data_IF_932246707462
#
_entry.id   IF_932246707462
#
_cell.length_a   1.000
_cell.length_b   1.000
_cell.length_c   1.000
_cell.angle_alpha   90.00
_cell.angle_beta   90.00
_cell.angle_gamma   90.00
#
_symmetry.space_group_name_H-M   'P 1'
#
loop_
_entity.id
_entity.type
_entity.pdbx_description
1 polymer ?
#
# COMPACT_ATOMS: atom_id res chain seq x y z
N UNK A 1 14.70 -40.60 39.50
CA UNK A 1 14.24 -40.66 37.97
C UNK A 1 13.12 -41.22 37.41
N UNK A 2 11.64 -40.16 37.35
CA UNK A 2 10.71 -40.75 36.56
C UNK A 2 10.82 -41.56 35.22
N UNK A 3 10.12 -42.60 35.09
CA UNK A 3 9.81 -43.23 33.75
C UNK A 3 10.19 -42.16 32.12
N UNK A 4 9.56 -41.16 32.24
CA UNK A 4 9.57 -39.77 31.35
C UNK A 4 10.85 -39.39 31.28
N UNK A 5 11.52 -38.96 32.54
CA UNK A 5 12.96 -38.89 32.60
C UNK A 5 13.84 -39.52 32.22
N UNK A 6 13.53 -40.72 32.55
CA UNK A 6 14.04 -42.25 31.97
C UNK A 6 14.23 -42.16 30.25
N UNK A 7 13.21 -41.95 29.93
CA UNK A 7 12.87 -42.26 28.15
C UNK A 7 13.52 -41.08 27.88
N UNK A 8 13.49 -39.54 27.85
CA UNK A 8 13.86 -38.58 27.51
C UNK A 8 15.66 -38.62 27.70
N UNK A 9 15.75 -39.31 28.00
CA UNK A 9 17.57 -39.66 28.39
C UNK A 9 18.34 -40.90 27.59
N UNK A 10 17.15 -41.67 27.41
CA UNK A 10 17.60 -43.30 26.86
C UNK A 10 17.80 -42.45 25.17
N UNK A 11 16.65 -41.95 24.70
CA UNK A 11 16.44 -41.28 23.67
C UNK A 11 17.58 -40.83 22.90
N UNK A 12 17.88 -39.62 24.05
CA UNK A 12 19.35 -39.14 23.69
C UNK A 12 20.22 -39.11 23.80
N UNK A 13 20.61 -40.48 24.24
CA UNK A 13 21.82 -41.33 24.57
C UNK A 13 21.83 -42.35 23.63
N UNK A 14 20.87 -42.70 22.68
CA UNK A 14 21.11 -43.73 21.97
C UNK A 14 20.76 -45.56 22.59
N UNK A 15 19.76 -45.39 23.45
CA UNK A 15 19.97 -46.40 24.76
C UNK A 15 18.46 -47.65 24.14
N UNK A 16 18.89 -47.92 22.79
CA UNK A 16 17.21 -48.36 22.28
C UNK A 16 16.74 -49.81 23.07
N UNK A 17 17.58 -50.95 24.00
CA UNK A 17 16.84 -51.91 24.30
C UNK A 17 16.23 -51.09 25.52
N UNK A 18 16.91 -49.56 26.22
CA UNK A 18 16.02 -49.30 27.31
C UNK A 18 15.03 -48.78 26.99
N UNK A 19 15.16 -47.83 25.68
CA UNK A 19 13.73 -47.39 25.53
C UNK A 19 12.21 -48.30 25.51
N UNK A 20 12.93 -49.51 25.01
CA UNK A 20 11.88 -50.82 24.82
C UNK A 20 11.61 -51.07 26.34
N UNK A 21 12.31 -51.52 27.01
CA UNK A 21 11.71 -51.80 28.57
C UNK A 21 10.83 -50.65 29.51
N UNK A 22 11.13 -49.20 28.28
CA UNK A 22 10.38 -48.02 29.33
C UNK A 22 9.04 -47.68 28.81
N UNK A 23 9.16 -48.23 27.15
CA UNK A 23 7.68 -48.12 27.17
C UNK A 23 6.57 -49.01 27.05
N UNK A 24 7.22 -50.68 27.51
CA UNK A 24 6.42 -51.62 27.97
C UNK A 24 5.63 -50.98 29.42
N UNK A 25 6.14 -49.94 30.29
CA UNK A 25 5.62 -49.09 31.39
C UNK A 25 4.82 -47.92 31.59
N UNK A 26 5.43 -47.31 30.26
CA UNK A 26 4.84 -45.60 30.32
C UNK A 26 4.08 -45.35 28.75
N UNK A 27 2.89 -45.11 29.06
CA UNK A 27 2.14 -44.66 28.26
C UNK A 27 1.31 -43.05 28.14
N UNK A 28 2.57 -42.35 28.86
CA UNK A 28 2.41 -41.28 28.56
C UNK A 28 2.92 -40.45 27.12
N UNK A 29 2.87 -39.19 26.83
CA UNK A 29 3.47 -38.23 25.89
C UNK A 29 4.96 -38.85 25.34
N UNK A 30 5.03 -39.45 24.06
CA UNK A 30 6.66 -39.56 23.70
C UNK A 30 7.61 -38.08 23.01
N UNK A 31 6.41 -36.75 22.98
CA UNK A 31 7.04 -35.82 22.38
C UNK A 31 8.74 -35.27 22.73
N UNK A 32 8.95 -35.45 24.05
CA UNK A 32 10.02 -34.75 24.71
C UNK A 32 11.12 -35.50 24.38
N UNK A 33 10.70 -37.20 24.37
CA UNK A 33 11.76 -38.54 23.83
C UNK A 33 12.65 -38.42 22.55
N UNK A 34 11.60 -37.94 22.06
CA UNK A 34 11.09 -37.71 20.07
C UNK A 34 12.32 -36.61 19.98
N UNK A 35 12.24 -35.43 20.89
CA UNK A 35 12.83 -34.26 20.27
C UNK A 35 14.05 -34.46 20.77
N UNK A 36 14.51 -35.13 21.89
CA UNK A 36 15.69 -35.30 22.98
C UNK A 36 16.51 -36.31 21.73
N UNK A 37 15.98 -37.41 20.95
CA UNK A 37 16.44 -38.34 20.44
C UNK A 37 16.82 -37.22 18.91
N UNK A 38 16.08 -36.71 18.59
CA UNK A 38 15.97 -35.28 17.05
C UNK A 38 17.22 -34.79 17.15
N UNK A 39 16.99 -33.93 18.46
CA UNK A 39 18.21 -33.10 18.98
C UNK A 39 20.11 -33.46 18.70
N UNK A 40 20.15 -34.62 19.18
CA UNK A 40 21.13 -35.50 19.47
C UNK A 40 21.25 -36.12 17.96
N UNK A 41 20.48 -36.37 16.95
CA UNK A 41 20.70 -36.87 15.82
C UNK A 41 20.34 -38.59 15.51
N UNK A 42 19.81 -39.14 16.80
CA UNK A 42 19.82 -40.38 16.98
C UNK A 42 18.61 -41.02 16.28
N UNK A 43 18.80 -41.85 15.13
CA UNK A 43 17.51 -41.99 14.12
C UNK A 43 17.11 -43.48 14.83
N UNK A 44 17.88 -44.33 15.28
CA UNK A 44 17.26 -46.05 16.11
C UNK A 44 16.06 -45.64 16.75
N UNK A 45 16.27 -44.63 17.91
CA UNK A 45 15.42 -44.62 18.90
C UNK A 45 14.40 -43.64 18.39
N UNK A 46 14.24 -42.90 16.64
CA UNK A 46 12.93 -41.79 16.77
C UNK A 46 12.44 -43.24 16.02
N UNK A 47 13.16 -44.23 15.31
CA UNK A 47 11.84 -45.28 14.45
C UNK A 47 11.29 -45.83 15.09
N UNK A 48 11.49 -46.47 16.63
CA UNK A 48 10.91 -46.95 17.75
C UNK A 48 10.16 -46.39 18.33
N UNK A 49 10.49 -45.11 18.51
CA UNK A 49 9.55 -44.35 19.44
C UNK A 49 8.57 -43.68 18.47
N UNK A 50 8.68 -43.48 17.16
CA UNK A 50 7.36 -42.91 15.77
C UNK A 50 6.45 -44.00 16.37
N UNK A 51 7.05 -45.51 15.69
CA UNK A 51 6.26 -46.86 15.65
C UNK A 51 5.62 -46.82 16.81
N UNK A 52 6.01 -46.36 17.61
CA UNK A 52 5.10 -46.37 18.94
C UNK A 52 3.84 -45.21 19.37
N UNK A 53 4.29 -44.31 18.32
CA UNK A 53 3.22 -42.98 18.19
C UNK A 53 2.50 -43.26 17.80
N UNK A 54 2.55 -44.07 16.10
CA UNK A 54 1.77 -44.58 15.30
C UNK A 54 0.92 -45.84 15.67
N UNK A 55 1.20 -47.06 16.38
CA UNK A 55 0.38 -47.90 17.67
C UNK A 55 -0.47 -47.05 18.69
N UNK A 56 -0.29 -46.23 19.35
CA UNK A 56 -0.99 -45.30 20.58
C UNK A 56 -2.54 -44.94 19.15
N UNK A 57 -2.26 -44.70 17.70
CA UNK A 57 -3.24 -43.83 17.08
C UNK A 57 -2.84 -42.40 16.77
N UNK A 58 -2.01 -41.99 17.66
CA UNK A 58 -1.61 -40.30 17.34
C UNK A 58 -0.98 -40.24 15.76
N UNK A 59 -0.82 -38.97 15.20
CA UNK A 59 -0.84 -38.98 14.29
C UNK A 59 0.39 -38.82 13.49
N UNK A 60 1.03 -39.82 12.83
CA UNK A 60 2.62 -40.04 12.69
C UNK A 60 3.29 -39.15 11.54
N UNK A 61 2.18 -37.98 11.12
CA UNK A 61 2.73 -36.79 10.27
C UNK A 61 3.40 -35.98 11.07
N UNK A 62 2.66 -35.92 12.14
CA UNK A 62 2.57 -34.24 13.01
C UNK A 62 3.85 -34.81 13.99
N UNK A 63 3.95 -36.40 14.59
CA UNK A 63 5.66 -36.47 14.80
C UNK A 63 6.27 -36.76 13.85
N UNK A 64 6.53 -36.62 12.28
CA UNK A 64 7.57 -36.43 11.51
C UNK A 64 7.78 -35.21 11.34
N UNK A 65 7.23 -34.08 11.51
CA UNK A 65 7.66 -32.67 11.29
C UNK A 65 7.93 -32.33 12.39
N UNK A 66 7.90 -32.83 13.43
CA UNK A 66 8.63 -32.37 14.63
C UNK A 66 9.70 -32.98 15.09
N UNK A 67 10.40 -34.44 14.02
CA UNK A 67 11.14 -34.83 13.71
C UNK A 67 12.29 -33.96 13.03
N UNK A 68 11.80 -33.87 11.68
CA UNK A 68 12.55 -33.05 11.01
C UNK A 68 12.95 -31.45 11.29
N UNK A 69 11.56 -31.27 11.98
CA UNK A 69 11.93 -29.30 12.57
C UNK A 69 13.00 -29.32 13.29
N UNK A 70 12.84 -30.39 14.67
CA UNK A 70 13.81 -30.59 15.68
C UNK A 70 15.54 -30.76 15.06
N UNK A 71 15.36 -31.38 14.10
CA UNK A 71 16.66 -32.28 13.49
C UNK A 71 17.64 -31.03 12.95
N UNK A 72 16.58 -30.14 12.07
CA UNK A 72 16.83 -28.82 11.63
C UNK A 72 17.26 -27.81 12.71
N UNK A 73 16.94 -27.67 13.16
CA UNK A 73 17.45 -26.50 14.76
C UNK A 73 19.11 -27.10 15.15
N UNK A 74 18.86 -28.28 14.95
CA UNK A 74 20.91 -28.96 15.17
C UNK A 74 21.56 -29.54 14.78
N UNK A 75 21.13 -29.03 12.99
CA UNK A 75 22.24 -29.43 12.23
C UNK A 75 22.26 -31.22 11.99
N UNK A 76 20.76 -31.89 11.91
CA UNK A 76 20.97 -33.23 12.37
C UNK A 76 21.09 -33.84 10.95
N UNK A 77 21.96 -33.62 9.53
CA UNK A 77 21.30 -33.97 8.46
C UNK A 77 20.86 -35.56 8.34
N UNK A 78 21.45 -36.58 9.10
CA UNK A 78 21.49 -37.60 9.07
C UNK A 78 19.63 -38.03 9.29
N UNK A 79 19.38 -37.58 10.56
CA UNK A 79 17.83 -37.45 10.96
C UNK A 79 16.87 -37.08 9.87
N UNK A 80 17.28 -36.15 9.43
CA UNK A 80 16.45 -35.18 8.16
C UNK A 80 15.92 -35.81 7.06
N UNK A 81 17.69 -36.44 6.31
CA UNK A 81 17.59 -37.32 5.38
C UNK A 81 16.71 -38.50 5.27
N UNK A 82 16.91 -39.12 6.85
CA UNK A 82 15.75 -40.60 6.72
C UNK A 82 14.52 -39.79 6.83
N UNK A 83 14.07 -39.18 7.90
CA UNK A 83 12.44 -38.70 7.63
C UNK A 83 11.76 -37.75 7.08
N UNK A 84 12.27 -36.49 6.16
CA UNK A 84 11.74 -35.87 5.32
C UNK A 84 10.79 -36.56 4.07
N UNK A 85 11.46 -37.05 3.66
CA UNK A 85 10.60 -38.02 3.12
C UNK A 85 9.70 -39.15 3.34
N UNK A 86 9.48 -39.29 4.19
CA UNK A 86 8.56 -40.10 4.66
C UNK A 86 7.40 -39.55 5.39
N UNK A 87 7.34 -38.06 5.21
CA UNK A 87 5.93 -37.38 5.35
C UNK A 87 5.42 -37.25 4.18
N UNK A 88 5.74 -37.43 3.35
CA UNK A 88 4.74 -37.64 1.73
C UNK A 88 3.56 -38.94 1.89
N UNK A 89 4.36 -40.14 2.55
CA UNK A 89 3.80 -41.17 2.60
C UNK A 89 3.25 -42.02 1.54
N UNK A 90 3.40 -43.54 1.53
CA UNK A 90 3.12 -44.13 0.56
C UNK A 90 1.86 -43.62 -0.49
N UNK A 91 1.34 -43.04 -0.39
CA UNK A 91 0.39 -42.51 -1.07
C UNK A 91 0.02 -41.53 -1.45
N UNK A 92 1.32 -40.41 -1.54
CA UNK A 92 1.15 -39.17 -2.03
C UNK A 92 0.12 -38.22 -2.43
N UNK A 93 -0.60 -38.15 -1.18
CA UNK A 93 -1.60 -37.93 -1.25
C UNK A 93 -1.53 -35.90 -1.42
N UNK A 94 -2.16 -35.14 -2.10
CA UNK A 94 -2.08 -33.60 -1.90
C UNK A 94 -1.42 -32.90 -0.83
N UNK A 95 -2.01 -33.41 0.53
CA UNK A 95 -1.98 -32.66 1.90
C UNK A 95 -0.53 -33.41 2.24
N UNK A 96 0.08 -34.41 1.81
CA UNK A 96 1.12 -35.48 2.16
C UNK A 96 2.21 -34.46 1.74
N UNK A 97 2.16 -34.80 0.59
CA UNK A 97 3.08 -33.78 -0.23
C UNK A 97 2.99 -32.20 0.27
N UNK A 98 2.31 -31.28 0.26
CA UNK A 98 2.36 -29.66 0.84
C UNK A 98 2.74 -30.33 2.15
N UNK A 99 2.57 -30.65 2.77
CA UNK A 99 3.11 -31.43 4.37
C UNK A 99 4.83 -31.27 4.35
N UNK A 100 5.04 -32.20 3.21
CA UNK A 100 6.10 -32.28 3.69
C UNK A 100 7.42 -30.86 2.69
N UNK A 101 6.95 -30.52 1.66
CA UNK A 101 6.89 -28.95 1.00
C UNK A 101 7.63 -27.92 2.26
N UNK A 102 6.11 -27.93 3.07
CA UNK A 102 5.97 -26.74 4.13
C UNK A 102 7.46 -27.26 5.33
N UNK A 103 7.67 -28.52 5.49
CA UNK A 103 8.96 -28.90 6.28
C UNK A 103 10.07 -28.81 5.60
N UNK A 104 10.22 -29.13 4.49
CA UNK A 104 11.62 -28.86 3.98
C UNK A 104 12.13 -27.85 3.89
N UNK A 105 11.03 -25.66 3.44
CA UNK A 105 11.22 -24.57 3.80
C UNK A 105 11.50 -24.74 5.24
N UNK A 106 10.82 -25.18 6.58
CA UNK A 106 11.46 -24.88 7.78
C UNK A 106 12.62 -25.51 7.95
N UNK A 107 12.87 -26.55 7.10
CA UNK A 107 14.38 -27.42 7.28
C UNK A 107 15.67 -26.14 6.93
N UNK A 108 15.43 -25.32 5.43
CA UNK A 108 16.47 -24.67 4.87
C UNK A 108 16.07 -23.91 5.54
N UNK A 109 14.94 -23.01 6.30
CA UNK A 109 14.86 -21.62 7.31
C UNK A 109 15.81 -21.88 8.32
N UNK A 110 15.42 -23.07 8.94
CA UNK A 110 16.29 -22.97 10.38
C UNK A 110 17.97 -23.11 10.21
N UNK A 111 18.32 -24.37 8.81
CA UNK A 111 19.53 -24.65 8.97
C UNK A 111 20.44 -23.21 8.26
N UNK A 112 19.73 -22.56 7.38
CA UNK A 112 20.30 -21.34 6.97
C UNK A 112 20.72 -20.02 8.24
N UNK A 113 19.49 -19.99 9.30
CA UNK A 113 19.64 -19.20 10.43
C UNK A 113 20.68 -19.33 11.22
N UNK A 114 21.53 -21.07 11.22
CA UNK A 114 22.70 -21.42 11.95
C UNK A 114 23.58 -21.89 11.09
N UNK A 115 24.19 -21.63 9.81
CA UNK A 115 24.88 -22.12 8.95
C UNK A 115 24.69 -23.19 9.08
N UNK A 116 24.19 -24.35 9.16
CA UNK A 116 24.60 -25.95 8.85
C UNK A 116 24.06 -26.45 7.29
N UNK A 117 25.29 -25.79 6.66
CA UNK A 117 25.73 -25.57 5.29
C UNK A 117 25.23 -26.98 4.10
N UNK A 118 25.38 -28.59 5.36
CA UNK A 118 25.23 -29.52 4.38
C UNK A 118 23.39 -29.83 4.58
N UNK A 119 22.99 -29.64 5.81
CA UNK A 119 21.50 -29.19 5.84
C UNK A 119 20.98 -28.45 4.36
N UNK A 120 21.58 -27.35 4.33
CA UNK A 120 21.26 -26.12 3.13
C UNK A 120 20.93 -26.76 2.29
N UNK A 121 21.70 -27.60 1.53
CA UNK A 121 22.47 -27.91 0.55
C UNK A 121 21.78 -29.09 0.56
N UNK A 122 21.46 -30.29 1.16
CA UNK A 122 20.55 -31.53 1.30
C UNK A 122 19.24 -30.69 0.93
N UNK A 123 18.53 -29.90 1.85
CA UNK A 123 17.52 -29.25 1.57
C UNK A 123 17.00 -28.51 -0.13
N UNK A 124 18.23 -28.30 -0.60
CA UNK A 124 17.69 -27.54 -1.93
C UNK A 124 17.96 -28.43 -2.96
N UNK A 125 19.06 -29.77 -2.72
CA UNK A 125 18.96 -30.86 -3.87
C UNK A 125 17.78 -31.41 -3.45
N UNK A 126 17.54 -31.87 -2.32
CA UNK A 126 16.39 -32.35 -2.18
C UNK A 126 14.27 -31.71 -3.00
N UNK A 127 14.48 -31.26 -2.01
CA UNK A 127 13.51 -29.82 -3.53
C UNK A 127 13.71 -29.51 -5.02
N UNK A 128 14.61 -29.78 -5.50
CA UNK A 128 15.28 -29.86 -7.04
C UNK A 128 14.63 -31.07 -7.56
N UNK A 129 15.14 -32.19 -6.98
CA UNK A 129 14.78 -33.48 -7.22
C UNK A 129 13.29 -33.79 -7.40
N UNK A 130 12.88 -33.26 -6.27
CA UNK A 130 11.25 -33.89 -6.47
C UNK A 130 10.59 -33.04 -7.05
N UNK A 131 11.44 -31.47 -8.08
CA UNK A 131 10.42 -30.79 -8.38
C UNK A 131 9.91 -29.47 -8.08
N UNK A 132 10.20 -28.91 -6.94
CA UNK A 132 9.20 -27.88 -6.36
C UNK A 132 10.34 -26.64 -6.13
N UNK A 133 11.52 -26.47 -5.95
CA UNK A 133 12.09 -25.72 -5.64
C UNK A 133 12.20 -24.32 -5.64
N UNK A 134 11.29 -24.30 -6.78
CA UNK A 134 10.62 -22.73 -7.64
C UNK A 134 9.89 -22.24 -6.77
N UNK A 135 9.41 -22.95 -6.04
CA UNK A 135 8.13 -22.67 -5.37
C UNK A 135 8.25 -21.71 -4.07
N UNK A 136 9.47 -21.95 -3.44
CA UNK A 136 9.94 -21.77 -2.16
C UNK A 136 9.59 -20.25 -1.99
N UNK A 137 9.48 -19.56 -2.91
CA UNK A 137 9.28 -18.23 -2.68
C UNK A 137 8.02 -17.48 -2.59
N UNK A 138 7.27 -18.27 -3.48
CA UNK A 138 5.68 -17.97 -3.03
C UNK A 138 4.98 -18.99 -2.63
N UNK A 139 5.41 -19.60 -1.63
CA UNK A 139 4.95 -20.46 -0.30
C UNK A 139 5.22 -20.39 1.08
N UNK A 140 6.94 -19.84 0.91
CA UNK A 140 7.29 -19.72 2.66
C UNK A 140 7.18 -18.43 2.35
N UNK A 141 6.85 -17.84 3.67
CA UNK A 141 6.39 -16.50 4.56
C UNK A 141 7.75 -15.88 4.77
N UNK A 142 9.00 -16.75 4.84
CA UNK A 142 10.37 -16.55 5.25
C UNK A 142 11.20 -16.38 3.98
N UNK A 143 12.12 -15.71 3.67
CA UNK A 143 13.40 -15.96 3.23
C UNK A 143 15.27 -16.28 3.66
N UNK A 144 14.91 -17.66 3.18
CA UNK A 144 16.48 -17.82 3.68
C UNK A 144 17.79 -17.13 3.37
N UNK A 145 17.76 -16.72 2.07
CA UNK A 145 18.75 -15.69 2.09
C UNK A 145 18.60 -14.31 2.96
N UNK A 146 17.61 -13.82 2.71
CA UNK A 146 17.82 -12.32 4.30
C UNK A 146 17.80 -13.16 5.20
N UNK A 147 17.54 -14.58 6.37
CA UNK A 147 18.09 -14.88 6.68
C UNK A 147 19.66 -15.07 7.06
N UNK A 148 20.26 -15.35 6.54
CA UNK A 148 22.16 -15.33 6.01
C UNK A 148 22.34 -14.30 6.35
N UNK A 149 21.64 -13.52 5.57
CA UNK A 149 22.15 -11.90 6.19
C UNK A 149 21.94 -10.94 7.35
N UNK A 150 20.81 -11.52 7.94
CA UNK A 150 20.68 -11.32 9.12
C UNK A 150 21.15 -11.83 10.20
N UNK A 151 21.76 -12.72 9.84
CA UNK A 151 22.93 -13.69 11.06
C UNK A 151 24.37 -13.39 11.01
N UNK A 152 24.74 -12.54 10.02
CA UNK A 152 25.37 -12.31 9.33
C UNK A 152 26.68 -13.17 8.79
N UNK A 153 25.90 -14.35 8.17
CA UNK A 153 26.53 -15.61 7.80
C UNK A 153 26.48 -15.16 6.10
N UNK A 154 28.26 -14.86 5.59
CA UNK A 154 28.50 -14.60 4.33
C UNK A 154 28.91 -15.82 3.49
N UNK A 155 28.95 -16.51 3.80
CA UNK A 155 29.42 -17.78 3.66
C UNK A 155 28.40 -18.80 2.89
N UNK A 156 27.43 -18.89 3.80
CA UNK A 156 25.79 -18.81 3.43
C UNK A 156 25.33 -18.07 2.63
N UNK A 157 24.86 -16.76 2.80
CA UNK A 157 24.52 -16.31 1.92
C UNK A 157 25.00 -15.53 0.57
N UNK A 158 26.23 -16.22 0.17
CA UNK A 158 27.01 -15.97 -0.93
C UNK A 158 26.57 -17.61 -1.31
N UNK A 159 26.30 -19.02 -1.13
CA UNK A 159 26.37 -19.84 -1.49
C UNK A 159 25.21 -20.03 -1.75
N UNK A 160 23.70 -19.11 -1.32
CA UNK A 160 22.51 -18.92 -1.61
C UNK A 160 22.05 -18.26 -2.80
N UNK A 161 22.72 -17.15 -3.16
CA UNK A 161 22.76 -16.17 -3.98
C UNK A 161 23.64 -16.86 -5.60
N UNK A 162 24.29 -17.98 -5.04
CA UNK A 162 25.07 -18.66 -6.49
C UNK A 162 23.70 -19.70 -6.99
N UNK A 163 22.73 -19.48 -6.18
CA UNK A 163 21.29 -20.44 -6.52
C UNK A 163 20.39 -19.81 -7.20
N UNK A 164 20.46 -20.13 -8.39
CA UNK A 164 19.81 -18.92 -9.44
C UNK A 164 18.48 -20.00 -9.59
N UNK A 165 18.32 -21.36 -9.32
CA UNK A 165 16.80 -21.76 -9.56
C UNK A 165 16.08 -21.22 -8.44
N UNK A 166 16.26 -20.45 -7.63
CA UNK A 166 14.99 -19.94 -6.34
C UNK A 166 15.55 -18.04 -6.60
N UNK A 167 13.96 -17.54 -6.74
CA UNK A 167 13.61 -16.36 -7.01
C UNK A 167 13.08 -16.09 -5.39
N UNK A 168 14.44 -15.65 -5.05
CA UNK A 168 14.95 -14.83 -3.36
C UNK A 168 14.12 -13.88 -3.55
N UNK A 169 14.03 -13.19 -2.58
CA UNK A 169 13.53 -11.95 -2.29
C UNK A 169 14.57 -10.47 -2.03
N UNK A 170 15.09 -10.73 -3.52
CA UNK A 170 16.23 -9.88 -3.43
C UNK A 170 16.24 -8.38 -2.55
N UNK A 171 14.78 -7.43 -2.98
CA UNK A 171 15.18 -6.48 -2.29
C UNK A 171 15.30 -6.46 -1.02
N UNK A 172 14.16 -7.64 -0.20
CA UNK A 172 14.72 -7.64 1.05
C UNK A 172 15.92 -7.92 1.59
N UNK A 173 16.62 -8.51 0.73
CA UNK A 173 18.24 -9.07 0.93
C UNK A 173 18.94 -7.80 0.86
N UNK A 174 18.90 -7.05 -0.53
CA UNK A 174 19.83 -6.20 -0.70
C UNK A 174 19.86 -4.68 0.46
N UNK A 175 18.38 -4.53 1.00
CA UNK A 175 17.97 -3.55 2.19
C UNK A 175 18.38 -4.29 3.50
N UNK A 176 18.77 -5.45 3.91
CA UNK A 176 19.28 -6.01 5.08
C UNK A 176 20.63 -5.58 4.85
N UNK A 177 21.09 -6.40 4.03
CA UNK A 177 22.94 -6.51 3.78
C UNK A 177 23.27 -4.48 3.91
N UNK A 178 22.69 -4.07 3.25
CA UNK A 178 23.32 -2.31 3.14
C UNK A 178 22.71 -2.00 4.65
N UNK A 179 21.57 -2.56 5.61
CA UNK A 179 22.15 -1.55 7.03
C UNK A 179 22.99 -2.34 8.05
N UNK A 180 23.34 -4.12 7.54
CA UNK A 180 24.40 -4.67 8.33
C UNK A 180 25.81 -3.84 7.65
N UNK A 181 25.78 -3.72 6.50
CA UNK A 181 27.28 -3.35 6.00
C UNK A 181 27.90 -3.98 5.19
N UNK A 182 27.47 -5.18 4.93
CA UNK A 182 27.78 -6.48 4.14
C UNK A 182 28.41 -6.53 3.15
N UNK A 183 29.28 -5.67 2.47
CA UNK A 183 29.89 -4.93 1.43
C UNK A 183 29.77 -5.69 0.01
N UNK A 184 30.60 -7.14 0.13
CA UNK A 184 30.56 -7.96 -0.39
C UNK A 184 28.98 -8.73 -0.99
N UNK A 185 28.41 -9.07 0.00
CA UNK A 185 26.71 -9.78 -0.11
C UNK A 185 26.00 -7.94 -1.02
N UNK A 186 26.46 -7.37 -0.80
CA UNK A 186 25.82 -5.76 -1.26
C UNK A 186 26.50 -5.84 -2.64
N UNK A 187 27.10 -6.19 -3.24
CA UNK A 187 28.00 -6.22 -4.63
C UNK A 187 27.33 -6.83 -5.46
N UNK A 188 27.30 -8.32 -4.76
CA UNK A 188 26.55 -9.51 -5.14
C UNK A 188 25.67 -9.56 -5.59
N UNK A 189 24.47 -9.16 -4.42
CA UNK A 189 22.87 -8.85 -4.68
C UNK A 189 22.85 -7.84 -5.92
N UNK A 190 23.46 -7.04 -5.86
CA UNK A 190 23.32 -5.78 -6.84
C UNK A 190 23.51 -6.49 -8.45
N UNK A 191 24.80 -7.44 -8.74
CA UNK A 191 25.20 -7.90 -9.65
C UNK A 191 23.75 -8.69 -10.27
N UNK A 192 23.40 -9.44 -9.35
CA UNK A 192 21.94 -10.48 -9.55
C UNK A 192 21.07 -10.53 -10.32
N UNK A 193 20.49 -9.02 -9.36
CA UNK A 193 19.45 -8.49 -9.20
C UNK A 193 19.35 -7.55 -10.64
N UNK A 194 21.12 -7.06 -10.99
CA UNK A 194 20.37 -6.32 -11.87
C UNK A 194 20.48 -7.51 -13.52
N UNK A 195 21.29 -8.49 -13.51
CA UNK A 195 21.25 -9.59 -14.27
C UNK A 195 19.56 -10.06 -14.57
N UNK A 196 19.31 -9.97 -13.49
CA UNK A 196 17.62 -10.83 -13.86
C UNK A 196 16.53 -9.50 -13.55
N UNK A 197 16.54 -8.03 -13.48
CA UNK A 197 15.76 -7.45 -13.68
C UNK A 197 16.12 -5.96 -14.76
N UNK A 198 17.51 -5.79 -14.66
CA UNK A 198 17.86 -4.54 -14.93
C UNK A 198 18.12 -3.47 -14.14
N UNK A 199 18.63 -2.92 -14.52
CA UNK A 199 19.11 -1.34 -13.19
C UNK A 199 17.90 -0.57 -13.08
N UNK A 200 17.51 -0.26 -14.01
CA UNK A 200 16.31 0.93 -14.03
C UNK A 200 14.98 -0.19 -13.25
N UNK A 201 14.64 -1.20 -13.35
CA UNK A 201 13.48 -1.81 -12.78
C UNK A 201 13.54 -2.26 -11.22
N UNK A 202 14.91 -2.84 -10.89
CA UNK A 202 15.25 -2.50 -9.67
C UNK A 202 15.13 -1.31 -8.82
N UNK A 203 15.93 -0.30 -9.64
CA UNK A 203 15.77 1.00 -8.50
C UNK A 203 14.54 1.71 -8.65
N UNK A 204 13.59 1.13 -9.87
CA UNK A 204 11.92 1.24 -9.31
C UNK A 204 11.74 0.98 -8.41
N UNK A 205 11.77 -0.63 -8.20
CA UNK A 205 10.92 -1.17 -7.46
C UNK A 205 11.60 -0.74 -5.83
N UNK A 206 12.65 -0.79 -5.50
CA UNK A 206 13.38 0.26 -4.09
C UNK A 206 12.34 1.93 -4.09
N UNK A 207 12.59 2.12 -5.41
CA UNK A 207 11.71 3.91 -5.35
C UNK A 207 10.22 3.86 -4.68
N UNK A 208 9.52 2.39 -5.75
CA UNK A 208 8.24 2.70 -5.20
C UNK A 208 7.86 2.28 -4.43
N UNK A 209 8.62 1.38 -3.11
CA UNK A 209 8.29 1.03 -1.77
C UNK A 209 8.93 1.29 -0.76
N UNK A 210 9.22 2.70 -1.25
CA UNK A 210 10.04 3.82 -0.27
C UNK A 210 11.49 3.63 0.34
N UNK A 211 11.83 2.50 0.03
CA UNK A 211 13.38 2.11 0.24
C UNK A 211 14.10 3.19 0.41
N UNK A 212 14.66 3.91 1.10
CA UNK A 212 15.63 5.60 0.01
C UNK A 212 16.79 4.95 1.05
N UNK A 213 16.67 4.36 2.15
CA UNK A 213 18.43 3.74 2.32
C UNK A 213 18.63 3.01 1.31
N UNK A 214 18.62 2.02 0.36
CA UNK A 214 18.75 1.35 -0.74
C UNK A 214 18.91 2.31 -1.69
N UNK A 215 18.09 3.05 -1.89
CA UNK A 215 18.30 3.79 -3.26
C UNK A 215 19.19 5.18 -3.51
N UNK A 216 19.43 5.51 -2.37
CA UNK A 216 20.76 6.26 -1.47
C UNK A 216 22.02 5.76 -2.01
N UNK A 217 22.04 4.79 -0.99
CA UNK A 217 23.20 3.71 -1.59
C UNK A 217 23.75 3.15 -2.59
N UNK A 218 22.66 3.00 -3.50
CA UNK A 218 23.12 2.53 -4.61
C UNK A 218 23.50 3.69 -5.49
N UNK A 219 22.69 4.91 -5.64
CA UNK A 219 22.63 6.01 -6.54
C UNK A 219 24.24 6.81 -6.95
N UNK A 220 25.25 6.71 -5.06
CA UNK A 220 26.12 6.73 -4.53
C UNK A 220 27.45 5.99 -4.79
N UNK A 221 26.85 5.05 -5.09
CA UNK A 221 28.05 3.55 -4.58
C UNK A 221 28.19 2.99 -6.39
N UNK A 222 27.21 2.76 -7.09
CA UNK A 222 26.83 1.98 -8.41
C UNK A 222 26.97 2.74 -9.62
N UNK A 223 27.24 4.08 -9.87
CA UNK A 223 27.11 4.49 -11.05
C UNK A 223 26.11 4.51 -11.93
N UNK A 224 24.72 4.81 -11.01
CA UNK A 224 23.39 4.58 -11.77
C UNK A 224 22.72 5.54 -12.94
N UNK A 225 22.83 5.12 -14.15
CA UNK A 225 22.35 5.83 -15.26
C UNK A 225 21.42 6.84 -15.07
N UNK A 226 21.63 8.27 -15.76
CA UNK A 226 20.29 8.71 -15.48
C UNK A 226 18.89 8.51 -16.07
N UNK A 227 19.10 7.54 -17.13
CA UNK A 227 17.21 6.97 -17.78
C UNK A 227 17.16 6.37 -16.63
N UNK A 228 17.73 5.46 -15.62
CA UNK A 228 17.04 4.38 -14.34
C UNK A 228 16.91 5.41 -13.03
N UNK A 229 17.43 6.51 -12.84
CA UNK A 229 17.33 7.85 -11.92
C UNK A 229 16.15 8.22 -12.32
N UNK A 230 15.65 8.55 -13.79
CA UNK A 230 14.49 9.38 -14.03
C UNK A 230 13.32 8.12 -14.05
N UNK A 231 13.39 6.86 -14.10
CA UNK A 231 12.12 5.66 -14.09
C UNK A 231 11.74 5.58 -12.23
N UNK A 232 12.76 5.53 -11.86
CA UNK A 232 12.35 5.46 -10.27
C UNK A 232 11.79 6.76 -9.94
N UNK A 233 12.44 8.28 -9.66
CA UNK A 233 12.18 9.64 -9.13
C UNK A 233 10.17 8.84 -10.09
N UNK A 234 9.94 9.04 -11.26
CA UNK A 234 8.57 8.61 -11.54
C UNK A 234 7.71 7.67 -10.80
N UNK A 235 8.43 6.88 -10.40
CA UNK A 235 7.84 5.67 -9.73
C UNK A 235 7.62 5.49 -8.06
N UNK A 236 8.73 6.86 -7.60
CA UNK A 236 8.80 6.70 -6.48
C UNK A 236 8.03 7.60 -5.27
N UNK A 237 6.86 6.91 -4.07
CA UNK A 237 6.01 7.36 -3.21
C UNK A 237 6.61 8.39 -2.39
N UNK A 238 7.44 8.14 -1.66
CA UNK A 238 7.80 8.50 -0.58
C UNK A 238 8.13 10.12 -1.02
N UNK A 239 8.23 11.41 0.26
CA UNK A 239 8.46 13.00 -0.74
C UNK A 239 10.47 12.53 -0.30
N UNK A 240 11.02 11.70 0.11
CA UNK A 240 12.20 11.78 1.12
C UNK A 240 12.98 10.95 -0.26
N UNK A 241 12.36 10.65 -0.82
CA UNK A 241 13.06 9.52 -1.98
C UNK A 241 13.23 10.77 -3.22
N UNK A 242 11.94 11.41 -3.56
CA UNK A 242 11.86 12.28 -4.63
C UNK A 242 12.50 13.00 -4.20
N UNK A 243 13.07 14.06 -3.00
CA UNK A 243 14.19 14.76 -2.84
C UNK A 243 15.04 14.27 -2.78
N UNK A 244 15.55 13.06 -2.48
CA UNK A 244 16.94 12.70 -3.04
C UNK A 244 17.42 12.55 -4.33
N UNK A 245 16.23 11.86 -5.08
CA UNK A 245 16.46 11.70 -6.53
C UNK A 245 16.38 13.03 -7.37
N UNK A 246 15.26 13.81 -6.95
CA UNK A 246 15.93 15.15 -7.49
C UNK A 246 17.41 16.06 -7.34
N UNK A 247 17.80 15.70 -6.00
CA UNK A 247 19.16 16.50 -5.68
C UNK A 247 20.07 16.11 -6.59
N UNK A 248 19.91 14.70 -7.72
CA UNK A 248 20.76 14.00 -8.01
C UNK A 248 21.23 14.96 -9.21
N UNK A 249 20.17 16.19 -9.81
CA UNK A 249 20.74 16.78 -10.75
C UNK A 249 20.25 15.88 -12.13
N UNK A 250 20.18 14.92 -11.76
CA UNK A 250 20.12 13.69 -13.48
C UNK A 250 18.20 13.82 -14.11
N UNK A 251 17.56 14.30 -13.20
CA UNK A 251 16.11 14.56 -13.21
C UNK A 251 15.45 15.36 -14.68
N UNK A 252 15.12 14.80 -15.86
CA UNK A 252 14.58 15.53 -16.99
C UNK A 252 13.08 16.52 -16.82
N UNK A 253 13.02 17.41 -16.96
CA UNK A 253 11.80 18.70 -17.20
C UNK A 253 10.23 17.65 -17.11
N UNK A 254 10.73 16.30 -18.22
CA UNK A 254 9.24 15.52 -18.28
C UNK A 254 8.88 14.52 -16.94
N UNK A 255 10.04 14.18 -16.39
CA UNK A 255 9.96 13.41 -15.50
C UNK A 255 9.19 14.10 -13.73
N UNK A 256 9.84 15.69 -13.82
CA UNK A 256 9.02 16.52 -12.89
C UNK A 256 8.25 17.07 -13.11
N UNK A 257 7.80 16.55 -14.55
CA UNK A 257 6.11 17.38 -14.98
C UNK A 257 5.49 15.84 -14.67
N UNK A 258 5.96 14.86 -14.59
CA UNK A 258 5.04 13.60 -14.54
C UNK A 258 4.49 13.38 -13.11
N UNK A 259 5.74 13.22 -12.33
CA UNK A 259 5.27 13.23 -10.94
C UNK A 259 4.40 14.47 -10.59
N UNK A 260 4.76 15.42 -10.93
CA UNK A 260 4.02 16.70 -10.37
C UNK A 260 2.50 16.28 -10.60
N UNK A 261 2.18 15.81 -12.24
CA UNK A 261 1.06 15.67 -12.44
C UNK A 261 0.26 14.19 -11.48
N UNK A 262 1.02 12.95 -11.27
CA UNK A 262 0.95 12.16 -10.27
C UNK A 262 0.39 12.78 -8.72
N UNK A 263 0.99 13.63 -8.51
CA UNK A 263 1.02 14.21 -7.01
C UNK A 263 -0.21 14.67 -7.18
N UNK A 264 -0.49 15.77 -7.62
CA UNK A 264 -1.74 16.53 -7.84
C UNK A 264 -2.77 16.14 -8.24
N UNK A 265 -2.62 14.27 -9.21
CA UNK A 265 -3.77 14.24 -9.29
C UNK A 265 -5.04 13.39 -8.50
N UNK A 266 -4.30 12.67 -7.51
CA UNK A 266 -5.00 12.05 -6.55
C UNK A 266 -5.44 12.84 -5.42
N UNK A 267 -6.81 12.96 -5.06
CA UNK A 267 -7.45 13.88 -4.31
C UNK A 267 -7.74 12.69 -2.52
N UNK A 268 -7.47 13.61 -1.43
CA UNK A 268 -8.16 13.30 -0.09
C UNK A 268 -8.91 11.61 -0.30
N UNK A 269 -8.40 10.62 -0.02
CA UNK A 269 -9.42 9.03 0.25
C UNK A 269 -8.98 9.64 1.47
N UNK A 270 -10.29 9.49 2.57
CA UNK A 270 -10.79 9.01 4.13
C UNK A 270 -10.68 7.32 4.01
N UNK A 271 -10.17 6.81 5.23
CA UNK A 271 -9.37 7.90 6.65
C UNK A 271 -8.38 7.63 6.76
N UNK A 272 -7.93 8.36 8.20
CA UNK A 272 -7.03 8.44 9.18
C UNK A 272 -5.35 8.32 8.33
N UNK A 273 -5.41 6.93 8.23
CA UNK A 273 -3.80 6.21 7.66
C UNK A 273 -4.08 6.69 6.67
N UNK A 274 -4.23 7.81 5.69
CA UNK A 274 -4.30 8.24 4.27
C UNK A 274 -4.27 9.81 4.30
N UNK A 275 -4.05 10.27 5.83
CA UNK A 275 -3.67 12.29 5.83
C UNK A 275 -2.17 12.10 5.68
N UNK A 276 -1.07 10.93 6.03
CA UNK A 276 0.65 11.65 5.93
C UNK A 276 0.08 10.92 4.50
N UNK A 277 0.04 9.98 4.05
CA UNK A 277 0.70 10.02 2.57
C UNK A 277 -0.40 10.92 1.88
N UNK A 278 -1.27 11.49 2.09
CA UNK A 278 -1.61 12.69 1.44
C UNK A 278 -0.81 13.89 1.51
N UNK A 279 -0.46 14.05 2.94
CA UNK A 279 0.82 15.18 3.07
C UNK A 279 2.03 15.36 2.28
N UNK A 280 2.19 13.82 2.19
CA UNK A 280 4.01 13.49 1.16
C UNK A 280 3.46 14.18 0.02
N UNK A 281 2.12 13.74 -0.42
CA UNK A 281 1.71 14.78 -2.21
C UNK A 281 1.95 16.12 -1.91
N UNK A 282 1.29 16.31 -1.24
CA UNK A 282 1.02 18.17 -0.77
C UNK A 282 2.44 18.36 -0.96
N UNK A 283 3.71 17.69 -0.30
CA UNK A 283 5.12 18.45 -0.15
C UNK A 283 5.68 18.46 -1.35
N UNK A 284 5.48 17.20 -2.33
CA UNK A 284 5.61 16.53 -3.46
C UNK A 284 5.23 17.81 -4.61
N UNK A 285 3.99 18.60 -4.09
CA UNK A 285 3.53 19.22 -5.58
C UNK A 285 4.14 20.31 -4.90
N UNK A 286 4.23 20.94 -3.60
CA UNK A 286 5.07 22.52 -3.06
C UNK A 286 6.35 22.10 -3.75
N UNK A 287 7.69 21.10 -3.67
CA UNK A 287 8.67 21.64 -3.91
C UNK A 287 8.56 21.51 -5.36
N UNK A 288 8.15 20.60 -6.10
CA UNK A 288 7.91 20.67 -7.59
C UNK A 288 7.52 21.90 -8.23
N UNK A 289 6.17 22.59 -7.66
CA UNK A 289 5.65 23.88 -8.40
C UNK A 289 6.68 24.86 -8.74
N UNK A 290 7.69 24.61 -7.53
CA UNK A 290 8.59 26.18 -8.34
C UNK A 290 9.54 25.97 -9.62
N UNK A 291 9.67 24.72 -9.62
CA UNK A 291 9.86 24.68 -11.54
C UNK A 291 9.16 25.50 -12.71
N UNK A 292 9.97 25.30 -13.29
CA UNK A 292 9.73 26.66 -14.83
C UNK A 292 9.41 25.68 -15.24
N UNK A 293 9.95 24.48 -15.57
CA UNK A 293 10.22 23.21 -16.45
C UNK A 293 8.54 22.70 -16.70
N UNK A 294 7.79 22.81 -15.81
CA UNK A 294 6.40 22.54 -15.25
C UNK A 294 5.48 23.40 -16.18
N UNK A 295 4.87 22.66 -17.53
CA UNK A 295 4.38 23.74 -18.22
C UNK A 295 2.78 24.34 -17.54
N UNK A 296 2.30 25.80 -18.12
CA UNK A 296 1.44 26.52 -17.68
C UNK A 296 0.19 25.38 -17.40
N UNK A 297 -0.44 24.84 -18.70
CA UNK A 297 -1.14 24.20 -18.94
C UNK A 297 -1.85 23.00 -17.88
N UNK A 298 -0.42 22.45 -17.31
CA UNK A 298 -0.46 21.43 -16.32
C UNK A 298 -0.97 21.91 -15.00
N UNK A 299 -0.45 22.95 -14.25
CA UNK A 299 -0.52 23.45 -12.91
C UNK A 299 -2.22 23.94 -13.16
N UNK A 300 -2.36 24.33 -14.50
CA UNK A 300 -4.40 24.95 -14.54
C UNK A 300 -4.53 23.86 -14.30
N UNK A 301 -4.49 22.59 -14.90
CA UNK A 301 -5.32 21.40 -15.04
C UNK A 301 -4.97 20.61 -13.22
N UNK A 302 -4.05 20.77 -12.68
CA UNK A 302 -4.02 20.52 -11.49
C UNK A 302 -5.23 21.35 -10.84
N UNK A 303 -4.80 22.85 -10.17
CA UNK A 303 -5.79 23.49 -9.82
C UNK A 303 -7.24 23.48 -10.36
N UNK A 304 -7.88 23.09 -11.38
CA UNK A 304 -9.34 22.64 -11.87
C UNK A 304 -9.77 21.67 -10.98
N UNK A 305 -8.70 20.42 -10.98
CA UNK A 305 -9.09 18.93 -11.17
C UNK A 305 -8.58 19.65 -8.83
N UNK A 306 -8.13 19.64 -8.64
CA UNK A 306 -8.38 20.26 -6.92
C UNK A 306 -9.55 20.51 -6.41
N UNK A 307 -10.32 21.83 -7.21
CA UNK A 307 -11.63 22.24 -7.19
C UNK A 307 -12.62 20.95 -7.58
N UNK A 308 -12.87 20.38 -8.04
CA UNK A 308 -13.56 19.50 -8.53
C UNK A 308 -13.63 17.98 -7.38
N UNK A 309 -12.51 18.07 -6.94
CA UNK A 309 -12.43 16.71 -5.79
C UNK A 309 -12.90 17.71 -4.53
N UNK A 310 -13.00 18.85 -4.53
CA UNK A 310 -13.02 19.78 -3.21
C UNK A 310 -11.89 19.57 -2.02
N UNK A 311 -10.66 19.74 -3.02
CA UNK A 311 -9.29 19.34 -2.49
C UNK A 311 -9.02 20.80 -2.05
N UNK A 312 -9.31 21.21 -0.90
CA UNK A 312 -8.52 22.86 -0.41
C UNK A 312 -7.10 22.64 -0.57
N UNK A 313 -6.73 21.17 0.30
CA UNK A 313 -5.17 22.38 0.65
C UNK A 313 -4.48 21.94 -0.63
N UNK A 314 -4.36 20.87 -1.60
CA UNK A 314 -4.01 21.50 -2.90
C UNK A 314 -4.05 22.35 -3.60
N UNK A 315 -5.47 23.21 -3.47
CA UNK A 315 -5.79 24.66 -4.23
C UNK A 315 -5.12 25.87 -3.36
N UNK A 316 -4.62 25.35 -2.05
CA UNK A 316 -4.13 26.49 -1.48
C UNK A 316 -2.44 26.29 -1.56
N UNK A 317 -2.16 25.38 -1.71
CA UNK A 317 -0.81 25.58 -2.21
C UNK A 317 -0.10 26.03 -3.72
N UNK A 318 -1.95 25.75 -4.91
CA UNK A 318 -1.25 26.29 -6.07
C UNK A 318 -1.72 27.65 -5.85
N UNK A 319 -2.75 27.85 -5.05
CA UNK A 319 -3.35 29.33 -5.40
C UNK A 319 -2.73 30.97 -5.88
N UNK A 320 -1.14 30.74 -5.19
CA UNK A 320 -0.57 32.03 -5.68
C UNK A 320 0.41 31.62 -6.88
N UNK A 321 0.52 30.76 -7.11
CA UNK A 321 1.02 30.29 -8.72
C UNK A 321 0.69 30.92 -9.87
N UNK A 322 1.69 31.64 -10.15
CA UNK A 322 2.11 32.80 -11.51
C UNK A 322 1.40 32.65 -12.62
N UNK A 323 1.67 31.14 -13.02
CA UNK A 323 0.92 30.57 -14.34
C UNK A 323 -0.54 29.90 -14.27
N UNK A 324 -1.31 30.32 -13.49
CA UNK A 324 -2.75 30.95 -13.00
C UNK A 324 -3.23 31.78 -13.63
N UNK A 325 -4.35 31.92 -14.38
CA UNK A 325 -5.07 32.96 -14.92
C UNK A 325 -6.45 33.15 -14.42
N UNK A 326 -7.20 33.91 -14.72
CA UNK A 326 -8.61 33.87 -14.25
C UNK A 326 -9.65 33.35 -15.48
N UNK A 327 -9.31 32.86 -16.41
CA UNK A 327 -9.88 31.69 -16.92
C UNK A 327 -10.48 30.45 -16.10
N UNK A 328 -9.02 30.58 -15.50
CA UNK A 328 -8.57 28.71 -14.78
C UNK A 328 -9.50 29.10 -13.62
N UNK A 329 -9.71 30.45 -12.28
CA UNK A 329 -10.32 30.40 -11.50
C UNK A 329 -11.53 30.64 -11.84
N UNK A 330 -12.24 30.95 -12.88
CA UNK A 330 -13.62 30.76 -13.44
C UNK A 330 -14.20 29.63 -13.96
N UNK A 331 -13.05 28.46 -14.56
CA UNK A 331 -13.69 27.20 -14.49
C UNK A 331 -13.52 26.42 -12.94
N UNK A 332 -12.60 26.26 -12.16
CA UNK A 332 -12.70 26.19 -10.99
C UNK A 332 -13.78 26.36 -10.22
N UNK A 333 -14.38 27.86 -10.01
CA UNK A 333 -15.65 28.10 -9.92
C UNK A 333 -17.20 27.44 -10.01
N UNK A 334 -16.90 27.62 -11.39
CA UNK A 334 -18.17 27.44 -12.20
C UNK A 334 -18.29 25.48 -11.60
N UNK A 335 -17.12 24.65 -11.25
CA UNK A 335 -17.15 23.34 -10.88
C UNK A 335 -17.71 23.29 -9.62
N UNK A 336 -17.21 23.79 -8.45
CA UNK A 336 -17.66 23.89 -7.51
C UNK A 336 -18.75 24.39 -7.39
N UNK A 337 -19.46 25.41 -7.62
CA UNK A 337 -21.04 25.96 -7.73
C UNK A 337 -21.76 24.44 -8.29
N UNK A 338 -21.27 23.62 -9.40
CA UNK A 338 -22.19 22.78 -10.17
C UNK A 338 -21.89 21.68 -9.30
N UNK A 339 -20.97 21.30 -7.90
CA UNK A 339 -20.78 20.46 -7.29
C UNK A 339 -21.64 20.42 -6.02
N UNK A 340 -22.55 21.47 -6.05
CA UNK A 340 -22.99 22.19 -4.49
C UNK A 340 -22.09 22.43 -3.70
N UNK A 341 -20.64 22.58 -3.93
CA UNK A 341 -19.59 23.20 -2.68
C UNK A 341 -19.74 24.25 -2.31
N UNK A 342 -20.88 24.82 -1.16
CA UNK A 342 -20.97 26.29 -0.67
C UNK A 342 -19.37 26.94 -0.40
N UNK A 343 -18.52 25.38 0.72
CA UNK A 343 -17.28 26.46 1.25
C UNK A 343 -16.08 26.51 -0.19
N UNK A 344 -16.24 25.97 -1.06
CA UNK A 344 -15.04 26.37 -2.05
C UNK A 344 -15.62 27.36 -3.11
N UNK A 345 -17.33 27.43 -3.17
CA UNK A 345 -17.55 28.71 -3.92
C UNK A 345 -17.22 29.70 -3.18
N UNK A 346 -17.29 29.70 -1.95
CA UNK A 346 -16.77 31.14 -1.30
C UNK A 346 -15.57 31.47 -1.16
N UNK A 347 -14.78 30.78 -0.90
CA UNK A 347 -12.96 30.43 -1.26
C UNK A 347 -12.78 31.25 -2.53
N UNK A 348 -13.42 30.29 -3.52
CA UNK A 348 -13.21 31.19 -4.82
C UNK A 348 -13.92 32.14 -5.33
N UNK A 349 -14.75 32.91 -4.69
CA UNK A 349 -15.45 34.09 -5.17
C UNK A 349 -14.09 35.15 -4.86
N UNK A 350 -14.19 35.06 -2.81
CA UNK A 350 -13.96 35.96 -2.16
C UNK A 350 -12.33 36.36 -2.76
N UNK A 351 -12.00 35.28 -3.49
CA UNK A 351 -10.49 35.19 -4.31
C UNK A 351 -10.43 36.40 -5.07
N UNK A 352 -11.96 37.25 -5.82
CA UNK A 352 -11.62 38.70 -6.44
C UNK A 352 -11.29 38.28 -8.05
N UNK A 353 -11.38 37.03 -8.45
CA UNK A 353 -10.63 36.90 -10.16
C UNK A 353 -11.75 36.03 -10.43
N UNK A 354 -13.00 36.15 -9.70
CA UNK A 354 -14.16 36.16 -10.80
C UNK A 354 -15.36 36.83 -11.33
N UNK A 355 -15.43 37.18 -12.52
CA UNK A 355 -15.98 38.20 -13.63
C UNK A 355 -17.71 38.67 -12.92
N UNK A 356 -18.04 39.26 -13.41
CA UNK A 356 -19.61 39.90 -12.90
C UNK A 356 -20.27 38.54 -13.68
N UNK A 357 -20.04 38.69 -15.14
CA UNK A 357 -20.77 37.79 -15.57
C UNK A 357 -20.60 36.30 -15.31
N UNK A 358 -19.53 35.51 -15.03
CA UNK A 358 -18.96 34.42 -13.97
C UNK A 358 -20.56 33.99 -13.12
N UNK A 359 -20.30 35.37 -12.22
CA UNK A 359 -21.02 35.06 -11.29
C UNK A 359 -22.58 35.09 -11.42
N UNK A 360 -23.32 35.70 -12.22
CA UNK A 360 -24.67 35.51 -13.04
C UNK A 360 -24.59 34.55 -13.50
N UNK A 361 -24.26 34.15 -13.92
CA UNK A 361 -24.18 32.19 -15.33
C UNK A 361 -23.90 31.29 -13.60
N UNK A 362 -23.28 31.26 -12.39
CA UNK A 362 -23.11 30.82 -11.28
C UNK A 362 -24.41 30.52 -10.79
N UNK A 363 -25.12 32.25 -10.48
CA UNK A 363 -26.06 32.50 -9.80
C UNK A 363 -27.63 31.21 -10.80
N UNK A 364 -27.69 31.38 -11.83
CA UNK A 364 -28.63 31.23 -12.20
C UNK A 364 -28.40 29.68 -12.31
N UNK A 365 -27.39 28.97 -12.91
CA UNK A 365 -27.28 27.62 -12.45
C UNK A 365 -27.71 27.08 -11.30
N UNK A 366 -26.94 27.57 -10.18
CA UNK A 366 -27.31 27.04 -8.61
C UNK A 366 -28.89 27.50 -8.61
N UNK A 367 -29.68 28.82 -8.85
CA UNK A 367 -31.11 28.49 -9.04
C UNK A 367 -31.77 27.29 -10.11
N UNK A 368 -31.36 26.57 -11.30
CA UNK A 368 -31.83 26.09 -12.10
C UNK A 368 -32.01 24.41 -11.38
N UNK A 369 -30.70 24.63 -10.35
CA UNK A 369 -30.13 22.90 -10.01
C UNK A 369 -30.69 22.87 -8.62
N UNK A 370 -31.30 23.90 -7.77
CA UNK A 370 -31.95 23.90 -6.41
C UNK A 370 -30.32 24.24 -5.19
N UNK A 371 -29.48 24.46 -5.57
CA UNK A 371 -28.59 24.88 -4.61
C UNK A 371 -28.57 25.97 -3.83
N UNK A 372 -29.60 26.11 -3.28
CA UNK A 372 -30.69 27.12 -2.10
C UNK A 372 -29.46 27.77 -1.23
N UNK A 373 -28.28 27.41 -0.53
CA UNK A 373 -27.19 27.90 0.03
C UNK A 373 -26.63 29.07 -0.48
N UNK A 374 -26.07 28.38 -2.20
CA UNK A 374 -25.20 29.19 -3.30
C UNK A 374 -26.22 30.21 -3.53
N UNK A 375 -27.56 30.20 -4.26
CA UNK A 375 -27.96 31.27 -4.27
C UNK A 375 -28.52 32.39 -3.32
N UNK A 376 -28.31 31.95 -2.24
CA UNK A 376 -28.57 32.87 -1.19
C UNK A 376 -27.16 33.67 -1.18
N UNK A 377 -26.06 32.75 -0.95
CA UNK A 377 -25.02 33.14 -0.81
C UNK A 377 -24.73 34.34 -2.14
N UNK A 378 -24.82 34.46 -3.51
CA UNK A 378 -24.16 34.94 -4.48
C UNK A 378 -25.12 35.84 -5.15
N UNK A 379 -26.74 35.68 -4.71
CA UNK A 379 -27.75 36.99 -4.89
C UNK A 379 -27.26 38.46 -4.82
N UNK A 380 -26.49 38.54 -3.53
CA UNK A 380 -26.30 39.72 -2.98
C UNK A 380 -24.59 40.07 -3.34
N UNK A 381 -23.90 39.50 -4.28
CA UNK A 381 -22.74 39.15 -4.78
C UNK A 381 -22.57 41.05 -5.61
N UNK A 382 -21.12 41.41 -5.63
CA UNK A 382 -21.02 42.59 -6.44
C UNK A 382 -21.42 42.36 -7.78
N UNK A 383 -22.19 43.02 -8.68
CA UNK A 383 -22.10 42.88 -10.03
C UNK A 383 -23.53 41.98 -10.74
N UNK A 384 -24.02 41.82 -9.33
CA UNK A 384 -25.42 40.62 -10.05
C UNK A 384 -26.96 41.62 -10.41
N UNK A 385 -26.98 41.74 -11.76
CA UNK A 385 -27.83 42.34 -12.68
C UNK A 385 -29.43 41.78 -12.06
N UNK A 386 -29.98 42.88 -11.94
CA UNK A 386 -31.18 42.70 -11.27
C UNK A 386 -32.27 42.03 -12.04
N UNK A 387 -32.48 41.84 -13.94
CA UNK A 387 -32.92 40.14 -14.83
C UNK A 387 -32.31 39.03 -14.07
N UNK A 388 -31.42 38.63 -13.88
CA UNK A 388 -30.88 37.71 -13.00
C UNK A 388 -31.55 37.12 -11.69
N UNK A 389 -31.40 38.79 -11.14
CA UNK A 389 -32.12 38.45 -9.32
C UNK A 389 -34.11 37.87 -10.03
N UNK A 390 -34.55 38.98 -10.52
CA UNK A 390 -35.76 38.61 -11.25
C UNK A 390 -35.96 36.87 -11.79
N UNK A 391 -35.17 36.51 -12.69
CA UNK A 391 -35.46 35.23 -13.22
C UNK A 391 -35.21 34.20 -11.96
N UNK A 392 -33.91 34.00 -11.35
CA UNK A 392 -33.70 33.48 -9.85
C UNK A 392 -35.07 33.10 -9.10
N UNK A 393 -35.98 34.44 -8.89
CA UNK A 393 -36.94 34.14 -7.96
C UNK A 393 -38.36 33.68 -8.28
N UNK A 394 -38.24 34.55 -9.60
CA UNK A 394 -39.42 33.80 -10.47
C UNK A 394 -39.69 32.09 -11.07
N UNK A 395 -38.03 31.94 -10.88
CA UNK A 395 -37.88 30.31 -11.00
C UNK A 395 -38.13 29.26 -9.33
N UNK A 396 -37.44 30.14 -8.70
CA UNK A 396 -37.96 29.33 -7.46
C UNK A 396 -39.69 29.69 -6.77
N UNK A 397 -40.37 30.09 -7.45
CA UNK A 397 -41.68 29.90 -7.54
C UNK A 397 -42.33 29.20 -8.20
N UNK A 398 -41.36 28.99 -9.42
CA UNK A 398 -41.87 27.62 -10.52
C UNK A 398 -41.73 26.41 -9.96
N UNK A 399 -40.55 26.48 -9.14
CA UNK A 399 -40.00 24.93 -9.34
C UNK A 399 -40.56 24.31 -7.10
N UNK A 400 -41.53 25.46 -6.90
CA UNK A 400 -42.36 25.52 -5.33
C UNK A 400 -41.23 25.29 -4.31
N UNK A 401 -40.16 26.28 -4.37
CA UNK A 401 -39.39 26.31 -3.63
C UNK A 401 -39.42 27.56 -1.91
N UNK A 402 -40.38 27.37 -1.13
CA UNK A 402 -41.26 27.59 -0.58
C UNK A 402 -40.04 28.66 0.62
N UNK A 403 -39.29 27.67 1.25
CA UNK A 403 -38.09 28.37 1.78
C UNK A 403 -37.21 29.30 0.93
N UNK A 404 -36.85 28.86 -0.33
CA UNK A 404 -36.05 30.23 -1.10
C UNK A 404 -36.63 31.37 -1.30
N UNK A 405 -38.08 31.45 -1.51
CA UNK A 405 -38.61 32.53 -1.46
C UNK A 405 -39.11 33.12 -0.51
N UNK A 406 -39.42 32.55 0.67
CA UNK A 406 -39.17 33.25 2.05
C UNK A 406 -37.98 33.35 1.93
N UNK A 407 -36.99 33.01 2.34
CA UNK A 407 -35.52 33.98 2.07
C UNK A 407 -34.83 34.96 1.14
N UNK A 408 -35.53 35.25 0.12
CA UNK A 408 -35.39 36.05 -1.19
C UNK A 408 -36.22 37.10 -0.73
N UNK A 409 -37.29 36.98 -0.54
CA UNK A 409 -38.17 38.32 0.39
C UNK A 409 -37.78 39.13 1.18
N UNK A 410 -37.09 38.14 2.72
CA UNK A 410 -36.50 38.74 3.41
C UNK A 410 -35.58 39.62 3.42
N UNK A 411 -34.85 39.24 2.55
CA UNK A 411 -33.55 39.70 1.79
C UNK A 411 -33.28 40.93 1.37
N UNK A 412 -34.87 41.34 0.41
CA UNK A 412 -35.30 42.24 -0.53
C UNK A 412 -36.25 43.16 -0.87
N UNK A 413 -36.95 44.01 -1.04
CA UNK A 413 -38.19 44.17 -1.62
C UNK A 413 -38.17 43.80 -3.43
N UNK A 414 -38.73 42.90 -4.07
CA UNK A 414 -38.74 42.80 -5.23
C UNK A 414 -40.08 44.11 -6.10
N UNK A 415 -39.88 44.28 -7.53
CA UNK A 415 -40.38 45.33 -8.19
C UNK A 415 -42.04 45.02 -8.17
N UNK A 416 -43.20 45.49 -8.09
CA UNK A 416 -44.33 44.94 -8.24
C UNK A 416 -44.60 44.60 -9.81
N UNK A 417 -44.08 44.57 -10.69
CA UNK A 417 -43.87 43.35 -11.95
C UNK A 417 -43.84 42.41 -11.65
N UNK A 418 -42.42 42.13 -11.11
CA UNK A 418 -42.12 40.61 -10.44
C UNK A 418 -42.75 39.85 -9.36
N UNK A 419 -43.36 40.67 -8.35
CA UNK A 419 -44.17 39.62 -7.65
C UNK A 419 -46.17 39.93 -8.02
N UNK A 420 -46.19 40.40 -8.92
CA UNK A 420 -47.50 40.16 -9.35
C UNK A 420 -47.53 38.82 -10.88
N UNK A 421 -46.44 38.71 -11.32
CA UNK A 421 -46.19 37.74 -12.09
C UNK A 421 -45.92 36.09 -11.05
N UNK A 422 -44.97 36.22 -10.17
CA UNK A 422 -45.05 35.73 -8.60
C UNK A 422 -46.08 34.57 -8.74
N UNK A 423 -46.95 35.88 -7.98
CA UNK A 423 -48.69 35.23 -7.74
C UNK A 423 -49.52 34.79 -8.60
N UNK A 424 -49.21 34.86 -9.93
CA UNK A 424 -50.01 34.84 -11.30
C UNK A 424 -49.43 32.89 -11.43
N UNK A 425 -48.27 33.17 -11.20
CA UNK A 425 -47.32 31.44 -11.58
C UNK A 425 -47.64 30.65 -10.04
N UNK A 426 -47.92 31.46 -8.86
CA UNK A 426 -48.23 30.54 -7.73
C UNK A 426 -50.07 30.20 -7.75
N UNK A 427 -50.75 30.99 -8.12
CA UNK A 427 -52.26 30.60 -8.36
C UNK A 427 -52.52 29.37 -8.84
N UNK A 428 -51.89 29.73 -10.56
CA UNK A 428 -51.76 28.70 -11.64
C UNK A 428 -51.46 27.44 -11.30
N UNK A 429 -50.49 27.40 -10.23
CA UNK A 429 -49.72 25.80 -9.93
C UNK A 429 -50.48 25.38 -8.77
N UNK A 430 -51.44 26.01 -7.80
CA UNK A 430 -51.92 26.04 -6.50
C UNK A 430 -50.93 26.03 -5.45
N UNK A 431 -50.32 27.09 -5.74
CA UNK A 431 -48.77 26.88 -4.53
C UNK A 431 -49.19 27.98 -3.38
N UNK A 432 -50.00 27.09 -2.38
CA UNK A 432 -50.83 28.08 -1.20
C UNK A 432 -49.49 28.84 0.00
N UNK A 433 -48.67 28.19 0.37
CA UNK A 433 -47.50 28.24 0.98
C UNK A 433 -46.82 29.27 0.39
N UNK A 434 -46.39 29.79 -0.71
CA UNK A 434 -46.00 30.92 -1.50
C UNK A 434 -46.67 31.87 -2.03
N UNK A 435 -47.88 31.75 -2.26
CA UNK A 435 -49.08 32.93 -1.95
C UNK A 435 -49.16 33.44 -0.67
N UNK A 436 -49.33 33.13 -0.23
CA UNK A 436 -49.18 33.33 1.91
C UNK A 436 -48.38 34.04 2.04
N UNK A 437 -47.23 33.53 1.18
CA UNK A 437 -45.68 34.38 1.91
C UNK A 437 -45.71 35.96 0.64
N UNK A 438 -46.13 35.43 -0.43
CA UNK A 438 -45.89 36.99 -1.77
C UNK A 438 -46.82 37.85 -1.06
N UNK A 439 -48.12 37.14 -0.62
CA UNK A 439 -48.89 38.21 -0.32
C UNK A 439 -48.99 39.25 0.87
N UNK A 440 -48.45 38.29 1.93
CA UNK A 440 -47.71 39.06 3.39
C UNK A 440 -46.64 40.86 2.91
N UNK A 441 -46.43 40.28 1.35
CA UNK A 441 -45.16 40.94 1.31
C UNK A 441 -45.66 42.20 0.34
N UNK A 442 -46.77 41.85 -0.29
CA UNK A 442 -47.52 43.01 -1.07
C UNK A 442 -48.18 44.13 -0.02
N UNK A 443 -48.12 43.91 1.19
CA UNK A 443 -48.50 45.45 1.79
C UNK A 443 -47.58 46.01 2.23
#
# INVERSE_FOLDING_TARGET
MSPEEGLIKAAGTNQVPWIENLLETYDGDLTDAIVSASANGHVEPLLRLLQETQERGSSGRIALQKVVKTAATHGRLNVISVFLPQIADSDQDTEALLAMYESTWQVLDEATARGYRDVIRFAIEFATEWGYIDSYASTSTSDALARAIEGCLDDVAIYLLGIFAIPWKMKDALEKAIERGQFDIIEWTYVIYVQRAGVGQMLTDLASDGNIGAVKYLCTHFGIPPCAINEAFRSATGISTIQFLYNTGCISPGSITMVFRNASGRGRLTPQVLDEYYQEKLEIVELLCKESCIPPRVVRFAFVGAAARGDEDLLNVLWNDYRLNDQTFVKAFNIVVTDSNLYLTRVLFHGGRISAQSTNNALLVSSSRGYQKIVLFLIDAPGIVDWAKEKVFLDAVRSNRSYLVQCLCDKRSWPARVVKRAVCIADNRELNEIRQTLTRLGK
#
